data_IF_383897884227
#
_entry.id   IF_383897884227
#
_cell.length_a   1.000
_cell.length_b   1.000
_cell.length_c   1.000
_cell.angle_alpha   90.00
_cell.angle_beta   90.00
_cell.angle_gamma   90.00
#
_symmetry.space_group_name_H-M   'P 1'
#
loop_
_entity.id
_entity.type
_entity.pdbx_description
1 polymer ?
#
# COMPACT_ATOMS: atom_id res chain seq x y z
N UNK A 1 -48.72 33.04 -7.56
CA UNK A 1 -48.29 34.51 -8.05
C UNK A 1 -47.11 34.01 -8.62
N UNK A 2 -46.82 33.89 -9.69
CA UNK A 2 -45.03 34.27 -10.83
C UNK A 2 -44.23 33.32 -10.54
N UNK A 3 -43.57 32.68 -10.95
CA UNK A 3 -43.84 32.97 -13.06
C UNK A 3 -42.75 31.58 -13.45
N UNK A 4 -43.16 30.39 -14.49
CA UNK A 4 -42.51 29.61 -15.12
C UNK A 4 -41.55 30.54 -16.33
N UNK A 5 -40.06 29.86 -16.27
CA UNK A 5 -39.78 30.24 -17.35
C UNK A 5 -38.77 29.04 -18.29
N UNK A 6 -39.53 28.41 -19.17
CA UNK A 6 -39.51 27.34 -20.00
C UNK A 6 -38.26 28.19 -21.18
N UNK A 7 -37.51 27.77 -21.87
CA UNK A 7 -36.50 28.08 -22.66
C UNK A 7 -36.85 26.73 -23.96
N UNK A 8 -37.55 26.78 -24.51
CA UNK A 8 -37.36 25.63 -26.14
C UNK A 8 -36.13 25.99 -26.92
N UNK A 9 -35.33 24.99 -26.74
CA UNK A 9 -34.25 24.99 -27.75
C UNK A 9 -34.80 23.79 -28.96
N UNK A 10 -35.28 24.53 -30.34
CA UNK A 10 -36.07 23.40 -31.48
C UNK A 10 -34.25 22.91 -32.31
N UNK A 11 -35.24 21.81 -32.63
CA UNK A 11 -33.47 20.70 -33.78
C UNK A 11 -33.33 21.55 -34.80
N UNK A 12 -32.36 21.67 -35.09
CA UNK A 12 -31.30 22.24 -36.25
C UNK A 12 -31.30 20.58 -36.98
N UNK A 13 -31.94 20.16 -38.19
CA UNK A 13 -31.53 19.12 -39.10
C UNK A 13 -30.04 20.26 -40.17
N UNK A 14 -28.86 19.27 -40.35
CA UNK A 14 -27.84 19.50 -41.22
C UNK A 14 -27.83 18.62 -42.19
N UNK A 15 -28.35 18.43 -43.64
CA UNK A 15 -28.34 17.69 -44.89
C UNK A 15 -26.68 16.76 -44.72
N UNK A 16 -27.27 15.51 -45.27
CA UNK A 16 -25.60 14.33 -45.95
C UNK A 16 -25.25 15.18 -46.63
N UNK A 17 -24.24 15.23 -47.00
CA UNK A 17 -23.04 15.07 -48.03
C UNK A 17 -22.18 13.68 -48.01
N UNK A 18 -22.50 13.23 -48.79
CA UNK A 18 -21.39 11.76 -48.98
C UNK A 18 -20.37 11.85 -49.74
N UNK A 19 -19.07 12.55 -49.37
CA UNK A 19 -18.10 12.25 -50.44
C UNK A 19 -17.67 10.92 -50.71
N UNK A 20 -17.42 10.31 -51.58
CA UNK A 20 -17.13 8.95 -51.94
C UNK A 20 -15.57 9.34 -51.93
N UNK A 21 -14.67 8.85 -51.71
CA UNK A 21 -13.06 8.97 -52.05
C UNK A 21 -12.70 7.57 -51.97
N UNK A 22 -12.34 6.97 -52.69
CA UNK A 22 -12.12 5.96 -53.78
C UNK A 22 -10.53 5.61 -53.00
N UNK A 23 -10.24 4.14 -51.80
CA UNK A 23 -9.08 4.26 -51.90
C UNK A 23 -7.89 3.77 -52.84
N UNK A 24 -6.98 4.43 -53.31
CA UNK A 24 -6.12 4.00 -53.59
C UNK A 24 -4.97 3.36 -53.11
N UNK A 25 -4.41 2.02 -53.48
CA UNK A 25 -4.22 1.17 -52.85
C UNK A 25 -2.38 1.76 -53.30
N UNK A 26 -1.71 1.90 -52.24
CA UNK A 26 -0.37 2.16 -52.48
C UNK A 26 0.62 1.11 -52.55
N UNK A 27 1.23 1.01 -52.92
CA UNK A 27 2.60 0.02 -53.14
C UNK A 27 3.25 -0.07 -51.69
N UNK A 28 3.03 -1.59 -51.15
CA UNK A 28 3.97 -0.96 -49.65
C UNK A 28 5.58 -0.93 -50.50
N UNK A 29 6.14 -0.14 -49.94
CA UNK A 29 7.58 0.11 -49.58
C UNK A 29 7.90 -1.24 -49.03
N UNK A 30 9.04 -2.32 -50.07
CA UNK A 30 10.01 -2.89 -49.80
C UNK A 30 10.66 -2.27 -48.73
N UNK A 31 10.97 -2.08 -47.74
CA UNK A 31 12.24 -1.85 -47.14
C UNK A 31 13.27 -2.42 -46.98
N UNK A 32 14.20 -2.32 -47.75
CA UNK A 32 15.53 -3.34 -47.54
C UNK A 32 16.26 -3.73 -46.17
N UNK A 33 16.25 -4.94 -46.20
CA UNK A 33 16.97 -5.73 -44.76
C UNK A 33 17.38 -4.62 -43.96
N UNK A 34 16.56 -4.29 -42.66
CA UNK A 34 17.45 -4.13 -41.46
C UNK A 34 18.19 -5.01 -40.55
N UNK A 35 18.95 -5.39 -40.30
CA UNK A 35 19.42 -6.05 -39.39
C UNK A 35 18.64 -5.37 -37.92
N UNK A 36 17.52 -6.01 -37.69
CA UNK A 36 16.56 -5.68 -36.17
C UNK A 36 17.47 -6.80 -35.27
N UNK A 37 18.77 -6.42 -35.14
CA UNK A 37 19.19 -6.77 -33.60
C UNK A 37 17.75 -6.68 -32.67
N UNK A 38 17.63 -7.66 -32.59
CA UNK A 38 16.48 -8.09 -31.31
C UNK A 38 18.29 -7.26 -30.42
N UNK A 39 17.29 -6.36 -29.72
CA UNK A 39 18.33 -5.46 -28.35
C UNK A 39 17.30 -6.51 -27.25
N UNK A 40 17.82 -7.41 -27.18
CA UNK A 40 17.74 -8.59 -26.05
C UNK A 40 17.60 -7.09 -25.25
N UNK A 41 16.28 -7.30 -24.44
CA UNK A 41 15.69 -6.15 -22.92
C UNK A 41 17.34 -7.00 -22.28
N UNK A 42 17.91 -6.02 -21.48
CA UNK A 42 19.03 -7.33 -20.46
C UNK A 42 18.32 -8.24 -19.47
N UNK A 43 18.57 -9.25 -19.78
CA UNK A 43 18.02 -10.09 -18.93
C UNK A 43 18.42 -9.96 -17.89
N UNK A 44 17.23 -9.10 -16.51
CA UNK A 44 17.73 -8.86 -15.24
C UNK A 44 18.04 -9.48 -14.85
N UNK A 45 18.91 -10.06 -14.50
CA UNK A 45 19.78 -10.47 -13.40
C UNK A 45 18.98 -10.36 -11.82
N UNK A 46 19.11 -11.80 -11.36
CA UNK A 46 18.55 -12.50 -10.30
C UNK A 46 18.45 -11.62 -9.53
N UNK A 47 17.69 -10.91 -8.65
CA UNK A 47 17.70 -10.34 -7.47
C UNK A 47 18.18 -10.78 -6.33
N UNK A 48 19.05 -9.92 -5.69
CA UNK A 48 19.48 -11.11 -4.26
C UNK A 48 18.62 -10.81 -3.44
N UNK A 49 18.55 -11.17 -2.47
CA UNK A 49 17.58 -11.70 -1.25
C UNK A 49 17.41 -9.98 -0.52
N UNK A 50 18.10 -9.13 -0.35
CA UNK A 50 18.32 -8.01 -0.05
C UNK A 50 17.38 -7.54 -1.23
N UNK A 51 17.84 -7.17 -2.47
CA UNK A 51 17.06 -6.10 -3.10
C UNK A 51 15.50 -6.71 -3.28
N UNK A 52 15.64 -8.11 -2.88
CA UNK A 52 14.18 -8.44 -3.44
C UNK A 52 13.46 -7.83 -1.97
N UNK A 53 13.48 -8.36 -0.87
CA UNK A 53 13.41 -7.44 0.53
C UNK A 53 12.66 -5.99 0.66
N UNK A 54 14.02 -5.49 -0.35
CA UNK A 54 13.62 -3.71 -0.18
C UNK A 54 12.50 -3.17 -1.44
N UNK A 55 12.11 -4.31 -2.42
CA UNK A 55 11.65 -4.13 -3.78
C UNK A 55 10.06 -4.09 -2.68
N UNK A 56 9.98 -5.52 -1.93
CA UNK A 56 9.05 -5.64 -1.44
C UNK A 56 8.15 -4.65 -0.27
N UNK A 57 9.46 -4.36 0.52
CA UNK A 57 8.90 -3.01 1.24
C UNK A 57 8.47 -1.92 0.42
N UNK A 58 9.01 -1.57 -0.72
CA UNK A 58 8.75 -0.61 -1.61
C UNK A 58 7.38 -0.66 -1.81
N UNK A 59 6.97 -2.07 -2.57
CA UNK A 59 5.45 -2.21 -3.05
C UNK A 59 4.58 -2.07 -1.64
N UNK A 60 4.91 -2.72 -1.02
CA UNK A 60 3.80 -2.07 0.51
C UNK A 60 3.74 -0.35 0.65
N UNK A 61 4.83 -0.03 0.60
CA UNK A 61 4.75 1.61 1.15
C UNK A 61 4.07 2.03 -0.22
N UNK A 62 3.86 1.88 -1.19
CA UNK A 62 2.89 2.37 -2.68
C UNK A 62 1.46 2.03 -2.32
N UNK A 63 1.46 0.72 -1.95
CA UNK A 63 0.22 0.30 -1.54
C UNK A 63 -0.79 1.04 -0.03
N UNK A 64 0.24 1.32 0.59
CA UNK A 64 -0.19 2.40 2.17
C UNK A 64 -0.55 3.62 1.31
N UNK A 65 0.40 4.44 0.73
CA UNK A 65 0.03 5.57 0.14
C UNK A 65 -1.41 6.03 -0.70
N UNK A 66 -1.66 4.98 -1.30
CA UNK A 66 -3.19 4.78 -2.03
C UNK A 66 -4.13 4.68 -0.84
N UNK A 67 -3.99 3.91 0.07
CA UNK A 67 -5.09 3.75 1.22
C UNK A 67 -5.17 5.08 1.71
N UNK A 68 -3.86 5.21 2.20
CA UNK A 68 -4.21 6.93 3.02
C UNK A 68 -4.47 8.02 2.02
N UNK A 69 -4.48 7.96 0.73
CA UNK A 69 -5.08 9.10 -0.15
C UNK A 69 -6.62 8.99 0.15
N UNK A 70 -7.06 7.77 0.05
CA UNK A 70 -8.62 6.98 -0.49
C UNK A 70 -9.16 7.75 1.45
N UNK A 71 -8.40 7.55 2.61
CA UNK A 71 -8.52 7.77 3.75
C UNK A 71 -8.81 9.16 3.74
N UNK A 72 -7.88 10.05 3.35
CA UNK A 72 -7.72 11.60 3.86
C UNK A 72 -9.10 12.28 2.65
N UNK A 73 -9.10 11.99 1.71
CA UNK A 73 -9.99 12.25 0.63
C UNK A 73 -11.48 11.87 1.82
N UNK A 74 -11.64 10.88 2.01
CA UNK A 74 -13.14 10.78 3.01
C UNK A 74 -13.56 11.52 3.90
N UNK A 75 -12.16 11.65 4.70
CA UNK A 75 -12.75 12.25 6.10
C UNK A 75 -12.05 12.85 6.61
N UNK A 76 -11.37 13.97 6.08
CA UNK A 76 -10.04 15.21 6.43
C UNK A 76 -9.40 14.45 7.77
N UNK A 77 -9.29 13.50 8.37
CA UNK A 77 -8.57 12.87 9.65
C UNK A 77 -7.12 13.08 9.16
N UNK A 78 -6.33 13.72 7.99
CA UNK A 78 -5.14 13.38 7.92
C UNK A 78 -4.40 15.34 8.39
N UNK A 79 -5.86 15.82 8.97
CA UNK A 79 -5.12 17.25 10.02
C UNK A 79 -5.73 16.83 11.25
N UNK A 80 -4.76 16.59 11.91
CA UNK A 80 -3.99 15.82 13.23
C UNK A 80 -4.42 16.71 14.36
N UNK A 81 -5.58 17.37 14.30
CA UNK A 81 -5.92 17.38 15.97
C UNK A 81 -6.58 16.69 17.01
N UNK A 82 -6.98 15.53 16.72
CA UNK A 82 -7.68 14.79 17.55
C UNK A 82 -7.30 13.24 17.60
N UNK A 83 -5.82 13.44 17.42
CA UNK A 83 -5.44 11.48 16.98
C UNK A 83 -5.72 10.86 18.25
N UNK A 84 -5.13 11.99 19.58
CA UNK A 84 -4.80 11.06 21.26
C UNK A 84 -5.80 10.48 21.23
N UNK A 85 -7.09 10.84 20.89
CA UNK A 85 -8.50 9.89 21.16
C UNK A 85 -8.73 8.34 21.20
N UNK A 86 -8.12 7.97 19.39
CA UNK A 86 -7.74 6.58 18.86
C UNK A 86 -6.60 5.80 19.39
N UNK A 87 -5.34 6.66 19.71
CA UNK A 87 -4.19 5.93 19.95
C UNK A 87 -3.91 5.15 21.30
N UNK A 88 -5.06 6.25 22.24
CA UNK A 88 -5.84 5.76 23.70
C UNK A 88 -5.81 4.01 23.64
N UNK A 89 -6.54 3.68 22.15
CA UNK A 89 -7.05 2.15 22.32
C UNK A 89 -5.97 1.23 21.41
N UNK A 90 -4.78 1.88 21.01
CA UNK A 90 -3.86 1.13 19.80
C UNK A 90 -2.69 0.69 20.46
N UNK A 91 -2.02 -0.19 20.45
CA UNK A 91 -0.82 -0.91 20.53
C UNK A 91 0.43 -0.66 19.24
N UNK A 92 0.17 0.05 18.71
CA UNK A 92 0.90 0.27 17.57
C UNK A 92 2.63 -0.17 17.35
N UNK A 93 3.25 -1.38 16.64
CA UNK A 93 4.52 -1.00 16.84
C UNK A 93 5.06 -0.29 16.25
N UNK A 94 6.34 0.56 16.93
CA UNK A 94 7.04 1.73 17.02
C UNK A 94 8.34 0.68 16.99
N UNK A 95 9.44 1.51 16.55
CA UNK A 95 11.02 1.30 16.80
C UNK A 95 11.31 2.42 17.80
N UNK A 96 12.61 1.96 18.53
CA UNK A 96 12.87 2.54 19.47
C UNK A 96 14.59 2.44 19.39
N UNK A 97 15.60 2.80 20.11
CA UNK A 97 16.71 2.72 20.17
C UNK A 97 17.66 1.48 20.87
N UNK A 98 16.47 1.42 21.70
CA UNK A 98 16.72 -0.10 22.29
C UNK A 98 16.25 -1.16 21.46
N UNK A 99 15.96 -1.35 20.17
CA UNK A 99 15.76 -2.32 19.11
C UNK A 99 16.76 -2.35 18.42
N UNK A 100 18.00 -1.20 18.35
CA UNK A 100 19.17 -1.74 17.48
C UNK A 100 18.98 -1.30 15.92
N UNK A 101 18.10 -0.84 15.66
CA UNK A 101 17.78 -0.53 14.24
C UNK A 101 17.77 0.86 13.50
N UNK A 102 18.65 1.94 14.71
CA UNK A 102 18.82 2.86 14.48
C UNK A 102 20.50 3.28 14.25
N UNK A 103 20.80 3.68 13.25
CA UNK A 103 22.61 4.40 12.78
C UNK A 103 23.22 4.20 14.26
N UNK A 104 22.87 4.78 14.82
CA UNK A 104 23.37 4.85 16.75
C UNK A 104 22.45 3.42 17.18
N UNK A 105 24.15 3.13 17.90
CA UNK A 105 23.23 1.66 18.57
C UNK A 105 22.94 0.50 17.87
N UNK A 106 23.10 0.43 16.31
CA UNK A 106 23.18 -0.61 15.44
C UNK A 106 23.26 -2.16 15.74
N UNK A 107 22.52 -3.28 15.45
CA UNK A 107 22.53 -4.37 16.14
C UNK A 107 21.07 -5.17 14.74
N UNK A 108 22.06 -5.63 14.18
CA UNK A 108 21.20 -6.28 12.84
C UNK A 108 20.23 -7.59 13.63
N UNK A 109 20.79 -8.41 14.73
CA UNK A 109 19.84 -9.51 15.47
C UNK A 109 18.90 -9.08 15.87
N UNK A 110 19.23 -7.93 16.67
CA UNK A 110 18.39 -7.12 17.60
C UNK A 110 16.71 -6.61 16.78
N UNK A 111 17.81 -5.88 15.75
CA UNK A 111 16.65 -4.91 14.60
C UNK A 111 15.80 -5.93 14.05
N UNK A 112 16.39 -7.27 13.32
CA UNK A 112 15.79 -7.80 12.74
C UNK A 112 14.54 -9.14 13.64
N UNK A 113 14.90 -9.21 14.83
CA UNK A 113 13.76 -9.72 15.70
C UNK A 113 12.90 -8.81 15.89
N UNK A 114 12.80 -7.36 15.90
CA UNK A 114 11.77 -6.38 16.24
C UNK A 114 11.61 -6.13 14.88
N UNK A 115 11.39 -6.07 13.76
CA UNK A 115 10.98 -5.92 12.44
C UNK A 115 10.02 -6.85 12.37
N UNK A 116 10.61 -8.40 12.53
CA UNK A 116 10.05 -9.71 12.38
C UNK A 116 8.37 -9.59 13.68
N UNK A 117 8.64 -8.96 14.79
CA UNK A 117 7.73 -9.35 15.89
C UNK A 117 6.60 -8.58 15.55
N UNK A 118 7.56 -7.13 14.94
CA UNK A 118 6.34 -5.94 14.62
C UNK A 118 5.28 -5.64 13.52
N UNK A 119 6.16 -6.70 12.31
CA UNK A 119 5.20 -7.05 11.20
C UNK A 119 4.55 -8.46 11.62
N UNK A 120 4.52 -8.90 12.83
CA UNK A 120 3.57 -10.10 12.94
C UNK A 120 2.43 -9.27 13.89
N UNK A 121 2.64 -8.66 14.65
CA UNK A 121 1.92 -7.44 15.28
C UNK A 121 1.21 -6.45 14.51
N UNK A 122 1.41 -6.34 13.54
CA UNK A 122 0.46 -5.45 12.24
C UNK A 122 -0.22 -6.39 11.98
N UNK A 123 -0.35 -7.64 11.55
CA UNK A 123 -1.25 -8.16 10.74
C UNK A 123 -2.91 -8.12 11.52
N UNK A 124 -2.96 -8.21 12.66
CA UNK A 124 -4.65 -7.86 13.22
C UNK A 124 -5.42 -6.36 12.94
N UNK A 125 -4.14 -5.54 12.38
CA UNK A 125 -4.38 -4.01 11.98
C UNK A 125 -4.96 -3.97 10.64
N UNK A 126 -4.09 -5.05 9.96
CA UNK A 126 -4.04 -5.05 8.70
C UNK A 126 -5.57 -5.90 8.00
N UNK A 127 -5.66 -6.75 9.01
CA UNK A 127 -7.01 -7.19 8.63
C UNK A 127 -8.20 -6.19 9.06
N UNK A 128 -8.05 -5.67 9.97
CA UNK A 128 -8.90 -4.67 10.48
C UNK A 128 -9.24 -3.61 9.25
N UNK A 129 -8.35 -3.03 8.85
CA UNK A 129 -8.00 -2.28 7.07
C UNK A 129 -8.84 -2.99 6.26
N UNK A 130 -8.62 -4.48 5.92
CA UNK A 130 -9.33 -5.29 4.72
C UNK A 130 -10.96 -4.92 4.61
N UNK A 131 -11.58 -4.58 5.93
CA UNK A 131 -12.55 -4.61 5.95
C UNK A 131 -13.38 -3.07 5.99
N UNK A 132 -12.67 -2.07 6.17
CA UNK A 132 -12.49 -1.02 5.91
C UNK A 132 -12.73 -0.50 4.27
N UNK A 133 -12.05 -1.06 4.19
CA UNK A 133 -12.10 -0.29 2.42
C UNK A 133 -13.01 -1.38 1.12
N UNK A 134 -14.18 -0.65 0.95
CA UNK A 134 -14.85 -0.87 -0.30
C UNK A 134 -14.29 -1.01 -1.74
N UNK A 135 -14.14 0.37 -1.75
CA UNK A 135 -13.81 0.72 -2.80
C UNK A 135 -12.15 0.30 -3.52
N UNK A 136 -11.49 0.02 -2.53
CA UNK A 136 -10.00 -0.27 -2.37
C UNK A 136 -10.12 -1.60 -1.71
N UNK A 137 -10.61 -2.51 -1.60
CA UNK A 137 -10.92 -3.93 -1.08
C UNK A 137 -9.45 -4.63 -1.78
N UNK A 138 -9.14 -4.80 -2.76
CA UNK A 138 -8.16 -5.65 -3.15
C UNK A 138 -6.14 -4.97 -3.13
N UNK A 139 -6.49 -3.43 -2.98
CA UNK A 139 -5.62 -2.83 -2.52
C UNK A 139 -5.00 -3.10 -0.64
N UNK A 140 -6.03 -2.85 -0.17
CA UNK A 140 -5.84 -3.82 1.20
C UNK A 140 -5.35 -5.18 1.05
N UNK A 141 -6.20 -6.01 0.52
CA UNK A 141 -5.87 -7.27 0.46
C UNK A 141 -4.44 -7.68 0.41
N UNK A 142 -4.07 -7.11 -1.13
CA UNK A 142 -2.58 -6.94 -1.22
C UNK A 142 -1.68 -6.44 -0.82
N UNK A 143 -2.02 -5.28 0.71
CA UNK A 143 -1.05 -4.81 1.29
C UNK A 143 -0.86 -5.91 2.33
N UNK A 144 -1.97 -6.64 2.72
CA UNK A 144 -1.94 -7.56 3.90
C UNK A 144 -1.18 -8.80 3.61
N UNK A 145 -1.79 -9.18 2.39
CA UNK A 145 -1.00 -10.38 1.81
C UNK A 145 0.95 -10.58 1.17
N UNK A 146 1.09 -9.26 1.11
CA UNK A 146 2.48 -8.87 0.57
C UNK A 146 3.64 -8.83 1.97
N UNK A 147 2.36 -8.24 2.97
CA UNK A 147 3.01 -8.18 4.64
C UNK A 147 3.28 -9.36 5.12
N UNK A 148 2.78 -10.27 4.64
CA UNK A 148 3.23 -11.88 4.96
C UNK A 148 4.16 -12.29 3.93
N UNK A 149 4.14 -12.31 3.28
CA UNK A 149 5.15 -12.57 1.78
C UNK A 149 6.82 -12.13 2.70
N UNK A 150 6.48 -10.65 2.81
CA UNK A 150 7.68 -10.01 3.71
C UNK A 150 8.29 -10.25 5.23
N UNK A 151 6.89 -11.11 6.24
CA UNK A 151 7.47 -11.99 6.85
C UNK A 151 8.44 -12.96 6.66
N UNK A 152 7.79 -13.43 5.64
CA UNK A 152 8.41 -14.76 5.30
C UNK A 152 9.87 -14.63 4.59
N UNK A 153 10.02 -13.55 4.19
CA UNK A 153 11.25 -13.37 3.35
C UNK A 153 12.07 -12.77 4.64
N UNK A 154 12.05 -12.44 5.90
CA UNK A 154 12.47 -11.73 6.98
C UNK A 154 13.18 -13.00 7.81
N UNK A 155 12.25 -13.95 7.65
CA UNK A 155 12.25 -15.10 8.67
C UNK A 155 13.66 -16.18 8.09
N UNK A 156 13.56 -15.96 6.63
CA UNK A 156 14.27 -17.04 6.08
C UNK A 156 15.77 -16.22 5.98
N UNK A 157 15.96 -14.58 6.65
CA UNK A 157 17.33 -14.04 7.31
C UNK A 157 18.05 -14.03 8.52
N UNK A 158 16.53 -14.66 9.41
CA UNK A 158 16.67 -14.29 10.59
C UNK A 158 17.68 -15.72 11.57
N UNK A 159 18.46 -15.55 12.39
CA UNK A 159 19.00 -16.99 12.54
C UNK A 159 18.44 -16.95 14.21
N UNK A 160 18.04 -16.59 14.60
CA UNK A 160 17.37 -17.40 16.07
C UNK A 160 15.82 -16.20 15.74
N UNK A 161 15.14 -17.30 15.23
CA UNK A 161 13.42 -17.39 15.12
C UNK A 161 13.10 -17.39 16.83
N UNK A 162 14.05 -17.97 17.14
CA UNK A 162 12.82 -17.57 18.94
C UNK A 162 12.54 -16.70 20.08
N UNK A 163 13.59 -16.03 19.72
CA UNK A 163 13.14 -14.56 20.12
C UNK A 163 11.71 -13.79 19.67
N UNK A 164 11.66 -14.55 18.14
CA UNK A 164 10.18 -13.96 17.81
C UNK A 164 8.92 -14.32 18.49
N UNK A 165 8.83 -12.84 18.95
CA UNK A 165 7.16 -13.54 19.98
C UNK A 165 6.08 -13.06 18.78
N UNK A 166 5.43 -13.91 18.62
CA UNK A 166 4.13 -14.33 17.68
C UNK A 166 2.58 -14.11 18.53
N UNK A 167 1.80 -13.21 18.36
CA UNK A 167 0.57 -12.42 18.85
C UNK A 167 -0.05 -13.35 18.96
N UNK A 168 -0.64 -13.18 20.28
CA UNK A 168 -1.95 -14.70 21.04
C UNK A 168 -3.11 -14.31 20.05
N UNK A 169 -3.36 -15.40 19.36
CA UNK A 169 -5.37 -15.53 18.51
C UNK A 169 -6.11 -14.62 18.74
N UNK A 170 -6.43 -15.00 20.00
CA UNK A 170 -7.42 -14.76 21.17
C UNK A 170 -7.29 -13.52 21.88
N UNK A 171 -6.09 -12.82 22.00
CA UNK A 171 -6.32 -11.11 21.75
C UNK A 171 -6.65 -10.55 20.84
N UNK A 172 -5.74 -11.33 19.36
CA UNK A 172 -6.56 -10.30 18.34
C UNK A 172 -7.66 -10.44 17.80
N UNK A 173 -8.70 -11.81 17.82
CA UNK A 173 -9.82 -11.65 17.88
C UNK A 173 -10.71 -10.49 18.70
N UNK A 174 -10.77 -10.50 19.90
CA UNK A 174 -10.76 -9.76 21.07
C UNK A 174 -10.64 -8.12 20.63
N UNK A 175 -9.70 -7.51 20.32
CA UNK A 175 -8.61 -6.27 19.74
C UNK A 175 -10.00 -6.19 18.34
N UNK A 176 -9.58 -6.87 17.06
CA UNK A 176 -10.01 -6.85 16.42
C UNK A 176 -11.96 -6.50 16.38
N UNK A 177 -12.31 -7.15 16.95
CA UNK A 177 -14.38 -6.92 17.49
C UNK A 177 -14.10 -5.59 18.12
N UNK A 178 -12.96 -5.31 18.90
CA UNK A 178 -13.22 -3.79 19.97
C UNK A 178 -12.69 -2.46 19.03
N UNK A 179 -12.27 -2.97 17.88
CA UNK A 179 -11.92 -1.66 16.91
C UNK A 179 -13.14 -1.73 16.19
N UNK A 180 -14.10 -2.62 15.81
CA UNK A 180 -15.09 -2.94 14.58
C UNK A 180 -16.07 -2.34 15.21
N UNK A 181 -16.55 -2.41 16.53
CA UNK A 181 -17.23 -1.83 17.77
C UNK A 181 -17.21 -0.21 17.42
N UNK A 182 -16.46 0.51 17.21
CA UNK A 182 -15.81 1.77 17.36
C UNK A 182 -17.55 2.45 16.08
N UNK A 183 -17.40 3.99 16.79
CA UNK A 183 -18.44 4.77 15.96
C UNK A 183 -17.83 4.85 14.58
N UNK A 184 -18.36 4.97 13.78
CA UNK A 184 -17.53 5.82 12.37
C UNK A 184 -16.07 6.83 12.17
N UNK A 185 -16.35 7.71 13.71
CA UNK A 185 -15.47 8.98 13.39
C UNK A 185 -14.11 7.82 13.90
N UNK A 186 -14.06 7.30 15.05
CA UNK A 186 -12.80 6.45 15.38
C UNK A 186 -12.61 5.47 14.08
N UNK A 187 -13.52 5.28 13.50
CA UNK A 187 -12.96 3.98 13.31
C UNK A 187 -12.22 4.69 11.74
N UNK A 188 -12.93 5.95 11.22
CA UNK A 188 -11.49 6.65 10.44
C UNK A 188 -10.56 7.32 10.72
N UNK A 189 -10.20 7.44 12.33
CA UNK A 189 -9.01 8.22 13.16
C UNK A 189 -8.38 6.74 12.89
N UNK A 190 -8.74 5.25 13.58
CA UNK A 190 -8.33 4.05 13.59
C UNK A 190 -7.13 3.84 12.57
N UNK A 191 -8.12 4.07 11.44
CA UNK A 191 -7.82 3.55 9.98
C UNK A 191 -6.66 4.73 10.00
N UNK A 192 -6.59 6.33 10.00
CA UNK A 192 -5.11 6.98 9.54
C UNK A 192 -4.25 6.61 10.45
N UNK A 193 -4.44 6.33 11.33
CA UNK A 193 -3.52 6.02 12.55
C UNK A 193 -2.34 4.80 12.05
N UNK A 194 -3.12 3.77 11.94
CA UNK A 194 -2.51 2.41 11.52
C UNK A 194 -1.60 2.57 10.22
N UNK A 195 -2.53 3.19 8.90
CA UNK A 195 -1.61 3.43 7.82
C UNK A 195 -0.88 4.27 8.11
N UNK A 196 -0.49 5.40 9.24
CA UNK A 196 0.28 6.21 9.27
C UNK A 196 1.56 5.67 10.38
N UNK A 197 1.44 4.49 11.21
CA UNK A 197 2.30 4.00 11.82
C UNK A 197 2.91 3.04 11.04
N UNK A 198 2.19 2.14 10.26
CA UNK A 198 2.50 0.85 9.49
C UNK A 198 3.79 1.88 8.74
N UNK A 199 3.32 2.87 7.38
CA UNK A 199 4.90 3.76 6.84
C UNK A 199 5.52 3.42 7.76
N UNK A 200 5.46 4.41 8.56
CA UNK A 200 7.09 4.78 9.68
C UNK A 200 7.67 3.38 10.27
N UNK A 201 7.20 2.56 10.69
CA UNK A 201 7.79 1.25 10.90
C UNK A 201 8.35 0.72 9.69
N UNK A 202 7.55 0.53 8.47
CA UNK A 202 8.41 0.27 7.03
C UNK A 202 9.36 0.89 6.95
N UNK A 203 8.77 2.18 7.02
CA UNK A 203 10.16 3.32 6.03
C UNK A 203 11.42 3.11 7.19
N UNK A 204 11.51 2.84 8.47
CA UNK A 204 12.43 2.65 9.27
C UNK A 204 12.98 0.70 9.47
N UNK A 205 12.17 0.39 8.98
CA UNK A 205 12.96 -1.13 8.73
C UNK A 205 13.74 -0.94 7.44
N UNK A 206 12.93 -0.48 6.41
CA UNK A 206 14.12 -0.09 5.00
C UNK A 206 15.50 0.14 5.22
N UNK A 207 15.17 1.36 6.01
CA UNK A 207 16.60 2.04 6.47
C UNK A 207 17.03 0.73 7.02
N UNK A 208 16.71 0.43 8.31
CA UNK A 208 17.57 -0.70 8.74
C UNK A 208 18.20 -1.81 7.80
N UNK A 209 17.34 -2.06 7.01
CA UNK A 209 17.43 -3.35 6.69
C UNK A 209 18.88 -3.60 5.26
N UNK A 210 19.05 -2.01 5.36
CA UNK A 210 19.80 -1.07 3.78
C UNK A 210 21.32 -1.55 4.77
N UNK A 211 21.34 -1.93 6.13
CA UNK A 211 23.01 -1.84 6.66
C UNK A 211 22.84 -2.68 7.16
N UNK A 212 22.50 -4.12 6.40
CA UNK A 212 22.08 -5.42 6.80
C UNK A 212 22.48 -6.38 5.69
#
# INVERSE_FOLDING_TARGET
MNSVSTSAFGPVAFSLGLLLVLPAAFPAPVLPGEDSKDVAAPHSQPLTSSERIDKHIRYILDGISALRKETCNRSNMCESSKEALAENNLNLPKMAEKDGCFQSGFNEDTCLVKIITGLLEFEVYLEYLQNRFESSEEQARAVQMSTKVLIQFLQKKAKNLDAITTPEPTTNASLLTKLQAQNQWLQDMTTHLILRSFKEFLQSSLRALRQM
#
